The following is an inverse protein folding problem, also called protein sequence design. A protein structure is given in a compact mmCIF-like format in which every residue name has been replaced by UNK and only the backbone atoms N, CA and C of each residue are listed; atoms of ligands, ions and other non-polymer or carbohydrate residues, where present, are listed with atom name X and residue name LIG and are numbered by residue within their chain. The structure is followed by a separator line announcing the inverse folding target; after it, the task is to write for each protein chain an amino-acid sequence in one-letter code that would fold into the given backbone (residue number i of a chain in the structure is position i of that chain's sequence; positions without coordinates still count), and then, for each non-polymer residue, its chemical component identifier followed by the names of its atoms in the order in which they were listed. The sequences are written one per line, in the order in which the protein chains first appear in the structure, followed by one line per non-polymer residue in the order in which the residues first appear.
data_IF_867205308466
#
_entry.id   IF_867205308466
#
_cell.length_a   1.000
_cell.length_b   1.000
_cell.length_c   1.000
_cell.angle_alpha   90.00
_cell.angle_beta   90.00
_cell.angle_gamma   90.00
#
_symmetry.space_group_name_H-M   'P 1'
#
loop_
_entity.id
_entity.type
_entity.pdbx_description
1 polymer ?
#
# COMPACT_ATOMS: atom_id res chain seq x y z
N UNK A 1 2.36 26.30 -3.94
CA UNK A 1 2.90 25.69 -2.39
C UNK A 1 4.34 25.24 -2.67
N UNK A 2 5.27 25.28 -2.25
CA UNK A 2 6.66 24.85 -2.26
C UNK A 2 6.63 23.58 -2.13
N UNK A 3 7.06 22.80 -2.99
CA UNK A 3 6.84 21.27 -2.84
C UNK A 3 8.30 20.95 -2.41
N UNK A 4 8.04 19.97 -0.98
CA UNK A 4 9.17 19.22 -0.60
C UNK A 4 9.64 17.67 -1.03
N UNK A 5 11.08 18.03 -1.13
CA UNK A 5 11.75 16.74 -1.23
C UNK A 5 11.19 15.98 -0.22
N UNK A 6 10.69 14.66 -0.84
CA UNK A 6 10.39 13.49 0.68
C UNK A 6 11.01 11.97 0.28
N UNK A 7 12.17 11.76 0.78
CA UNK A 7 11.77 10.45 0.83
C UNK A 7 11.39 9.29 1.50
N UNK A 8 10.30 8.64 0.33
CA UNK A 8 9.66 7.55 1.20
C UNK A 8 10.39 6.28 1.18
N UNK A 9 10.03 5.99 2.19
CA UNK A 9 10.67 4.38 3.02
C UNK A 9 9.65 3.15 2.32
N UNK A 10 9.86 2.48 1.56
CA UNK A 10 8.93 1.42 1.17
C UNK A 10 9.17 0.10 1.88
N UNK A 11 8.40 -0.58 2.06
CA UNK A 11 8.54 -1.66 2.82
C UNK A 11 9.27 -3.18 2.47
N UNK A 12 10.44 -4.01 2.65
CA UNK A 12 11.49 -4.34 1.63
C UNK A 12 10.96 -6.00 1.18
N UNK A 13 9.57 -6.12 2.26
CA UNK A 13 9.07 -7.53 1.87
C UNK A 13 8.49 -7.59 0.06
N UNK A 14 7.99 -6.54 -0.32
CA UNK A 14 7.21 -6.04 -1.66
C UNK A 14 7.48 -5.23 -2.09
N UNK A 15 9.01 -4.53 -2.84
CA UNK A 15 9.17 -3.08 -3.46
C UNK A 15 8.34 -2.65 -4.27
N UNK A 16 8.09 -3.98 -5.66
CA UNK A 16 7.63 -3.23 -6.41
C UNK A 16 5.65 -3.00 -5.95
N UNK A 17 4.98 -4.19 -5.74
CA UNK A 17 4.08 -3.48 -4.95
C UNK A 17 4.08 -2.18 -4.07
N UNK A 18 5.11 -1.92 -2.84
CA UNK A 18 4.68 -0.86 -2.45
C UNK A 18 5.15 0.18 -3.24
N UNK A 19 6.19 0.27 -4.30
CA UNK A 19 5.23 1.59 -4.96
C UNK A 19 4.53 1.76 -5.84
N UNK A 20 4.15 0.60 -6.28
CA UNK A 20 2.94 1.12 -6.92
C UNK A 20 1.36 1.43 -6.66
N UNK A 21 1.30 1.05 -4.93
CA UNK A 21 0.26 1.17 -3.92
C UNK A 21 0.50 2.55 -4.14
N UNK A 22 1.79 3.25 -3.45
CA UNK A 22 1.85 4.47 -3.89
C UNK A 22 1.42 5.28 -4.68
N UNK A 23 1.97 4.79 -5.76
CA UNK A 23 1.78 5.41 -7.29
C UNK A 23 -0.18 5.65 -7.56
N UNK A 24 -0.76 4.59 -7.34
CA UNK A 24 -2.25 4.45 -7.12
C UNK A 24 -2.47 5.19 -6.33
N UNK A 25 -2.20 5.20 -5.01
CA UNK A 25 -2.84 6.26 -4.06
C UNK A 25 -2.95 8.16 -4.57
N UNK A 26 -1.24 8.19 -4.94
CA UNK A 26 -1.11 9.65 -5.51
C UNK A 26 -2.21 9.79 -6.72
N UNK A 27 -2.30 8.72 -7.77
CA UNK A 27 -3.46 9.26 -8.85
C UNK A 27 -4.89 9.24 -8.27
N UNK A 28 -5.15 8.73 -7.35
CA UNK A 28 -6.67 8.42 -6.87
C UNK A 28 -7.12 9.90 -6.32
N UNK A 29 -6.13 10.24 -5.72
CA UNK A 29 -6.00 11.60 -4.90
C UNK A 29 -6.15 12.95 -5.99
N UNK A 30 -5.25 12.47 -7.09
CA UNK A 30 -5.33 13.60 -8.07
C UNK A 30 -4.18 14.57 -7.62
N UNK A 31 -3.32 14.13 -6.91
CA UNK A 31 -1.86 14.98 -6.47
C UNK A 31 -0.70 14.71 -7.23
N UNK A 32 -0.73 16.10 -7.70
CA UNK A 32 0.92 16.35 -8.70
C UNK A 32 1.82 16.23 -7.75
N UNK A 33 2.70 15.58 -8.02
CA UNK A 33 4.49 14.98 -7.53
C UNK A 33 5.08 15.16 -9.08
N UNK A 34 6.82 15.31 -8.36
CA UNK A 34 7.54 14.65 -9.61
C UNK A 34 8.11 13.88 -8.42
N UNK A 35 8.55 12.55 -9.68
CA UNK A 35 9.34 11.50 -8.96
C UNK A 35 10.76 12.04 -9.33
N UNK A 36 11.90 12.16 -8.26
CA UNK A 36 13.08 12.36 -8.53
C UNK A 36 13.84 11.36 -8.35
N UNK A 37 14.01 10.63 -7.80
CA UNK A 37 14.76 9.76 -7.88
C UNK A 37 14.67 8.13 -7.00
N UNK A 38 14.98 6.97 -7.45
CA UNK A 38 14.59 5.59 -6.76
C UNK A 38 15.74 4.65 -6.83
N UNK A 39 16.15 4.11 -5.69
CA UNK A 39 17.02 3.59 -5.41
C UNK A 39 16.51 1.97 -3.88
N UNK A 40 16.24 0.79 -4.86
CA UNK A 40 16.09 0.02 -4.32
C UNK A 40 14.55 0.04 -3.44
N UNK A 41 14.83 0.53 -1.69
CA UNK A 41 13.46 0.68 -0.96
C UNK A 41 13.45 2.37 -0.95
N UNK A 42 14.38 3.17 -1.46
CA UNK A 42 14.07 4.78 -1.27
C UNK A 42 13.20 5.19 -2.24
N UNK A 43 12.28 5.86 -2.40
CA UNK A 43 11.43 6.49 -3.26
C UNK A 43 11.85 8.29 -3.19
N UNK A 44 12.57 8.94 -4.05
CA UNK A 44 12.17 10.51 -3.53
C UNK A 44 11.21 11.25 -4.52
N UNK A 45 10.81 11.53 -4.02
CA UNK A 45 9.15 12.35 -4.57
C UNK A 45 9.35 13.53 -4.30
N UNK A 46 8.67 14.71 -5.07
CA UNK A 46 8.88 16.12 -5.09
C UNK A 46 7.07 16.16 -4.56
N UNK A 47 6.96 16.87 -3.20
CA UNK A 47 5.23 16.85 -3.24
C UNK A 47 5.05 17.39 -1.72
N UNK A 48 3.70 18.15 -1.95
CA UNK A 48 3.20 19.05 -0.93
C UNK A 48 3.10 18.21 0.61
N UNK A 49 4.10 18.14 1.82
CA UNK A 49 3.94 17.60 2.53
C UNK A 49 2.69 17.49 3.58
N UNK A 50 2.08 18.00 3.29
CA UNK A 50 0.34 17.88 3.97
C UNK A 50 -0.60 17.01 3.47
N UNK A 51 0.12 16.32 2.65
CA UNK A 51 -0.71 15.21 1.70
C UNK A 51 -0.02 13.68 2.40
N UNK A 52 1.50 13.73 2.96
CA UNK A 52 2.01 12.63 3.42
C UNK A 52 1.19 11.65 4.44
N UNK A 53 0.87 12.46 5.59
CA UNK A 53 0.14 12.00 6.76
C UNK A 53 -1.15 10.90 5.80
N UNK A 54 -1.94 11.74 4.90
CA UNK A 54 -2.89 10.99 4.61
C UNK A 54 -2.22 9.68 3.86
N UNK A 55 -1.45 9.72 3.05
CA UNK A 55 -0.98 8.86 2.20
C UNK A 55 -0.41 7.47 3.09
N UNK A 56 0.50 7.48 4.17
CA UNK A 56 0.60 6.85 5.28
C UNK A 56 -0.68 6.49 6.03
N UNK A 57 -1.81 6.96 5.94
CA UNK A 57 -3.19 6.47 6.65
C UNK A 57 -3.38 5.50 5.55
N UNK A 58 -3.38 5.72 4.42
CA UNK A 58 -3.94 5.16 3.26
C UNK A 58 -3.23 4.07 2.95
N UNK A 59 -1.96 4.22 2.29
CA UNK A 59 -0.84 2.89 1.86
C UNK A 59 -1.06 2.00 3.04
N UNK A 60 -0.47 0.29 3.01
CA UNK A 60 -0.19 -0.35 3.45
C UNK A 60 1.15 -0.83 3.29
N UNK A 61 1.97 -0.77 2.10
CA UNK A 61 3.11 -0.80 2.54
C UNK A 61 4.45 -0.11 2.56
N UNK A 62 4.24 0.76 2.75
CA UNK A 62 5.28 1.99 3.13
C UNK A 62 5.61 1.45 4.53
N UNK A 63 6.93 2.27 5.11
CA UNK A 63 7.54 1.77 6.21
C UNK A 63 7.68 2.87 6.95
N UNK A 64 8.34 4.25 6.30
CA UNK A 64 8.15 6.00 6.80
C UNK A 64 8.72 6.71 6.09
N UNK A 65 8.33 8.67 6.01
CA UNK A 65 8.85 9.14 5.54
C UNK A 65 9.50 10.44 6.34
N UNK A 66 10.39 10.71 5.12
CA UNK A 66 11.47 11.92 5.54
C UNK A 66 11.46 13.21 4.38
N UNK A 67 11.32 14.20 5.03
CA UNK A 67 11.44 15.04 4.46
C UNK A 67 13.08 15.72 4.94
N UNK A 68 13.96 15.44 3.27
CA UNK A 68 14.96 15.68 2.67
C UNK A 68 15.98 16.99 3.49
N UNK A 69 16.75 16.77 4.31
CA UNK A 69 17.82 17.82 4.27
C UNK A 69 19.08 17.63 3.92
N UNK A 70 19.62 16.30 3.16
CA UNK A 70 21.15 16.19 2.92
C UNK A 70 20.63 14.59 2.10
N UNK A 71 21.02 14.98 0.62
CA UNK A 71 21.36 13.32 -0.18
C UNK A 71 22.47 13.81 -0.73
N UNK A 72 22.91 12.51 -0.72
CA UNK A 72 24.76 12.75 -1.68
C UNK A 72 25.43 11.60 -1.45
N UNK A 73 26.47 11.51 -1.66
CA UNK A 73 27.51 10.88 -1.27
C UNK A 73 27.98 10.89 -0.03
N UNK A 74 28.16 9.64 0.54
CA UNK A 74 28.62 10.04 2.24
C UNK A 74 29.93 10.37 2.80
N UNK A 75 30.83 10.54 1.63
CA UNK A 75 32.18 10.67 1.49
C UNK A 75 32.38 12.50 1.85
N UNK A 76 31.33 13.14 0.50
CA UNK A 76 31.23 14.54 0.51
C UNK A 76 29.94 15.31 2.09
N UNK A 77 29.13 14.35 2.57
CA UNK A 77 28.82 14.70 3.71
C UNK A 77 29.80 15.38 4.71
N UNK A 78 31.03 14.04 4.78
CA UNK A 78 31.98 14.84 5.66
C UNK A 78 32.82 15.76 5.35
N UNK A 79 32.81 16.95 3.45
CA UNK A 79 33.31 17.97 4.02
C UNK A 79 32.02 18.76 4.44
N UNK A 80 31.34 18.80 5.26
CA UNK A 80 30.18 19.63 5.68
C UNK A 80 29.31 20.47 4.75
N UNK A 81 28.36 19.83 4.40
CA UNK A 81 27.56 20.46 3.17
C UNK A 81 26.84 21.74 4.03
N UNK A 82 26.24 22.43 3.02
CA UNK A 82 24.59 23.14 3.74
C UNK A 82 23.74 21.83 4.19
N UNK A 83 23.23 21.90 4.84
CA UNK A 83 21.94 21.46 5.78
C UNK A 83 20.81 22.57 5.33
N UNK A 84 19.71 21.90 4.78
CA UNK A 84 18.30 22.66 4.75
C UNK A 84 17.57 22.64 5.37
N UNK A 85 16.95 23.82 5.91
CA UNK A 85 15.20 23.23 6.67
C UNK A 85 15.52 22.57 7.98
N UNK A 86 16.48 22.57 8.24
CA UNK A 86 17.23 22.30 10.16
C UNK A 86 16.14 23.26 10.94
N UNK A 87 15.08 23.45 11.51
CA UNK A 87 14.71 24.39 13.02
C UNK A 87 15.18 24.23 14.05
N UNK A 88 16.18 25.42 14.27
CA UNK A 88 17.05 25.38 15.57
C UNK A 88 16.40 25.19 16.77
N UNK A 89 14.91 25.57 17.03
CA UNK A 89 14.09 25.57 18.09
C UNK A 89 13.77 24.04 18.51
N UNK A 90 13.55 22.96 17.71
CA UNK A 90 13.34 21.76 17.86
C UNK A 90 15.01 20.83 18.35
N UNK A 91 14.26 19.71 19.04
CA UNK A 91 15.87 19.02 19.97
C UNK A 91 15.29 17.70 19.00
N UNK A 92 16.70 17.27 18.45
CA UNK A 92 16.51 16.04 17.53
C UNK A 92 17.12 14.83 18.41
N UNK A 93 16.71 13.58 18.07
CA UNK A 93 17.46 11.95 18.06
C UNK A 93 17.59 11.85 16.74
N UNK A 94 19.10 11.67 16.44
CA UNK A 94 19.26 11.13 15.65
C UNK A 94 19.54 9.44 15.51
N UNK A 95 18.62 9.23 14.54
CA UNK A 95 18.50 7.34 14.02
C UNK A 95 19.31 6.99 12.82
N UNK A 96 20.55 6.51 13.07
CA UNK A 96 21.40 6.23 12.15
C UNK A 96 21.00 4.30 11.67
N UNK A 97 20.78 4.22 10.17
CA UNK A 97 21.02 2.62 9.86
C UNK A 97 21.41 2.42 8.47
N UNK A 98 21.95 1.83 8.24
CA UNK A 98 22.98 1.52 7.18
C UNK A 98 21.98 -0.11 6.32
N UNK A 99 22.09 0.35 5.24
CA UNK A 99 21.21 -1.33 4.37
C UNK A 99 22.54 -1.70 3.59
N UNK A 100 23.28 -1.77 3.80
CA UNK A 100 24.44 -1.99 3.58
C UNK A 100 25.75 -2.75 4.51
N UNK A 101 25.67 -3.71 4.49
CA UNK A 101 26.69 -4.43 5.00
C UNK A 101 27.72 -3.99 5.53
N UNK A 102 28.70 -3.46 4.32
CA UNK A 102 29.87 -2.81 4.78
C UNK A 102 29.75 -1.82 5.67
N UNK A 103 28.98 -1.08 5.61
CA UNK A 103 28.98 0.40 7.12
C UNK A 103 28.74 -0.36 7.96
N UNK A 104 28.40 -1.60 8.58
CA UNK A 104 27.87 -1.99 9.90
C UNK A 104 28.91 -1.64 10.75
N UNK A 105 30.05 -2.64 10.72
CA UNK A 105 31.54 -1.78 11.69
C UNK A 105 31.86 -0.62 11.90
N UNK A 106 31.00 0.81 10.70
CA UNK A 106 31.39 1.79 10.94
C UNK A 106 30.97 2.63 11.32
N UNK A 107 29.29 2.21 11.90
CA UNK A 107 27.96 3.15 12.07
C UNK A 107 28.44 3.57 13.02
N UNK A 108 29.28 3.38 13.88
CA UNK A 108 29.22 4.56 15.29
C UNK A 108 30.44 5.62 15.40
N UNK A 109 31.57 5.34 14.01
CA UNK A 109 32.39 6.60 13.65
C UNK A 109 31.28 7.33 12.50
N UNK A 110 30.91 6.70 11.95
CA UNK A 110 29.85 7.87 10.94
C UNK A 110 29.21 8.61 11.97
N UNK A 111 28.05 7.94 12.60
CA UNK A 111 27.43 8.30 13.53
C UNK A 111 28.14 9.41 14.53
N UNK A 112 29.54 9.29 15.28
CA UNK A 112 29.66 10.57 15.78
C UNK A 112 30.21 11.72 14.88
N UNK A 113 30.86 11.24 13.60
CA UNK A 113 31.15 12.39 12.83
C UNK A 113 29.78 13.38 12.59
N UNK A 114 28.77 12.61 12.00
CA UNK A 114 27.35 13.37 11.72
C UNK A 114 26.68 14.26 13.02
N UNK A 115 26.94 13.58 14.44
CA UNK A 115 26.72 14.32 15.17
C UNK A 115 27.78 15.64 15.30
N UNK A 116 28.89 15.44 14.82
CA UNK A 116 30.09 16.71 14.91
C UNK A 116 29.33 17.80 14.58
N UNK A 117 28.98 16.98 12.90
CA UNK A 117 28.91 18.09 11.92
C UNK A 117 27.40 18.92 12.14
N UNK A 118 26.23 18.28 13.07
CA UNK A 118 25.08 18.58 13.47
C UNK A 118 25.19 20.11 14.60
N UNK A 119 26.64 19.37 15.74
CA UNK A 119 26.52 20.62 16.86
C UNK A 119 27.40 21.67 16.02
N UNK A 120 28.12 21.42 15.58
CA UNK A 120 28.90 22.78 14.71
C UNK A 120 27.72 23.76 13.78
N UNK A 121 26.80 23.13 14.07
CA UNK A 121 25.98 23.90 13.31
C UNK A 121 24.48 24.27 13.90
N UNK A 122 24.81 24.21 15.39
CA UNK A 122 23.73 24.84 16.53
C UNK A 122 22.79 24.32 16.55
N UNK A 123 22.81 22.94 15.88
CA UNK A 123 21.66 21.55 16.39
C UNK A 123 21.40 20.86 17.65
N UNK A 124 20.20 21.36 18.32
CA UNK A 124 20.26 20.68 19.45
C UNK A 124 19.98 18.80 19.48
N UNK A 125 20.59 18.39 19.93
CA UNK A 125 20.78 16.79 20.05
C UNK A 125 20.53 15.88 21.16
N UNK A 126 19.47 15.33 21.60
CA UNK A 126 19.30 14.53 22.83
C UNK A 126 18.34 12.90 22.37
N UNK A 127 18.99 12.21 23.43
CA UNK A 127 18.32 10.92 23.35
C UNK A 127 17.00 10.99 24.23
N UNK A 128 16.89 11.04 24.89
CA UNK A 128 15.30 11.73 26.60
C UNK A 128 14.85 12.76 26.00
N UNK A 129 14.94 14.06 25.58
CA UNK A 129 14.35 15.39 24.89
C UNK A 129 14.04 15.32 23.47
N UNK A 130 14.24 14.73 22.67
CA UNK A 130 14.31 14.52 21.18
C UNK A 130 12.45 14.66 21.17
N UNK A 131 12.40 16.14 20.85
CA UNK A 131 11.10 16.67 19.70
C UNK A 131 11.05 16.02 18.49
N UNK A 132 11.96 15.97 17.88
CA UNK A 132 11.92 15.28 16.37
C UNK A 132 13.24 13.43 16.02
N UNK A 133 12.67 13.15 15.36
CA UNK A 133 13.48 11.99 14.70
C UNK A 133 14.11 12.32 13.28
N UNK A 134 16.08 12.55 13.66
CA UNK A 134 16.31 12.75 12.52
C UNK A 134 16.88 11.40 11.82
N UNK A 135 16.54 11.05 10.95
CA UNK A 135 16.61 9.85 9.81
C UNK A 135 18.03 10.16 9.24
N UNK A 136 18.86 8.98 9.30
CA UNK A 136 20.25 9.14 8.44
C UNK A 136 20.26 7.75 7.89
N UNK A 137 20.22 7.78 6.50
CA UNK A 137 20.17 6.47 6.23
C UNK A 137 21.12 6.27 5.24
N UNK A 138 21.84 4.88 5.03
CA UNK A 138 23.05 4.90 4.68
C UNK A 138 22.85 4.01 3.17
N UNK A 139 22.67 3.87 2.45
CA UNK A 139 22.16 2.99 0.66
C UNK A 139 23.01 3.26 -0.26
N UNK A 140 23.95 2.60 -0.80
CA UNK A 140 24.77 2.13 -2.30
C UNK A 140 25.63 3.73 -1.67
N UNK A 141 26.65 3.72 -0.55
CA UNK A 141 27.30 4.72 -0.30
C UNK A 141 27.07 6.52 -0.43
N UNK A 142 25.56 6.44 -0.53
CA UNK A 142 24.29 7.78 -0.56
C UNK A 142 24.09 7.81 0.94
N UNK A 143 24.33 9.16 1.95
CA UNK A 143 23.33 8.97 2.77
C UNK A 143 22.20 10.20 2.48
N UNK A 144 21.55 10.05 2.70
CA UNK A 144 20.12 10.50 2.84
C UNK A 144 19.73 10.48 4.69
N UNK A 145 19.38 11.95 4.75
CA UNK A 145 19.66 12.87 5.66
C UNK A 145 18.34 13.48 5.96
N UNK A 146 16.96 13.43 6.94
CA UNK A 146 16.04 14.01 7.33
C UNK A 146 15.32 13.83 8.31
N UNK A 147 14.22 14.95 8.34
CA UNK A 147 13.20 14.99 9.45
C UNK A 147 12.14 13.61 9.32
N UNK A 148 12.11 12.99 10.07
CA UNK A 148 11.10 11.80 9.84
C UNK A 148 9.87 12.48 10.10
N UNK A 149 8.79 12.66 9.02
CA UNK A 149 7.43 13.44 9.12
C UNK A 149 6.43 11.87 8.68
N UNK A 150 6.44 11.05 8.92
CA UNK A 150 5.27 10.02 8.67
C UNK A 150 5.61 8.49 8.95
N UNK A 151 5.44 7.89 9.88
CA UNK A 151 5.33 6.40 9.74
C UNK A 151 4.14 5.40 10.28
N UNK A 152 4.41 4.22 9.49
CA UNK A 152 3.08 3.13 9.08
C UNK A 152 2.45 2.90 10.70
N UNK A 153 1.55 3.36 11.13
CA UNK A 153 1.25 1.90 12.27
C UNK A 153 0.88 0.73 12.15
N UNK A 154 1.27 -0.02 11.96
CA UNK A 154 1.37 -1.34 12.26
C UNK A 154 0.15 -2.09 12.90
N UNK A 155 0.13 -1.52 13.85
CA UNK A 155 -1.05 -1.68 14.94
C UNK A 155 -2.53 -1.77 14.14
N UNK A 156 -2.54 -1.02 13.51
CA UNK A 156 -4.40 -1.22 12.86
C UNK A 156 -4.28 -2.13 12.29
N UNK A 157 -3.49 -3.24 11.54
CA UNK A 157 -3.27 -3.85 10.56
C UNK A 157 -3.60 -5.42 11.20
N UNK A 158 -2.51 -5.16 12.52
CA UNK A 158 -2.47 -6.26 13.13
C UNK A 158 -3.99 -6.95 13.88
N UNK A 159 -4.36 -5.50 14.75
CA UNK A 159 -6.28 -6.29 14.99
C UNK A 159 -7.22 -6.57 14.75
N UNK A 160 -6.72 -6.11 12.78
CA UNK A 160 -7.67 -6.57 11.86
C UNK A 160 -7.16 -8.12 10.98
N UNK A 161 -6.65 -8.42 11.17
CA UNK A 161 -5.49 -10.15 11.27
C UNK A 161 -6.98 -11.34 11.02
N UNK A 162 -7.35 -12.11 10.10
CA UNK A 162 -8.37 -12.82 10.20
C UNK A 162 -8.19 -13.88 11.08
N UNK A 163 -7.72 -13.91 12.49
CA UNK A 163 -7.71 -14.87 13.65
C UNK A 163 -7.88 -13.97 14.54
N UNK A 164 -7.94 -12.60 13.96
CA UNK A 164 -8.51 -12.19 15.12
C UNK A 164 -10.20 -11.40 15.07
N UNK A 165 -10.66 -11.57 14.05
CA UNK A 165 -11.77 -11.65 13.88
C UNK A 165 -13.06 -13.00 14.35
N UNK A 166 -14.50 -12.38 14.22
CA UNK A 166 -15.61 -13.31 15.35
C UNK A 166 -15.59 -14.00 13.73
N UNK A 167 -15.47 -14.15 12.59
CA UNK A 167 -15.36 -15.15 11.41
C UNK A 167 -14.08 -15.07 11.03
N UNK A 168 -13.67 -16.39 11.49
CA UNK A 168 -12.12 -16.78 10.85
C UNK A 168 -12.82 -17.51 9.52
N UNK A 169 -11.95 -17.40 8.23
CA UNK A 169 -12.07 -18.49 7.16
C UNK A 169 -10.28 -18.42 6.71
N UNK A 170 -9.47 -19.36 6.72
CA UNK A 170 -8.24 -19.81 6.22
C UNK A 170 -7.53 -19.10 5.25
N UNK A 171 -8.76 -19.20 4.41
CA UNK A 171 -8.24 -18.59 2.91
C UNK A 171 -8.04 -16.99 2.66
N UNK A 172 -8.77 -16.31 3.97
CA UNK A 172 -8.26 -15.37 3.95
C UNK A 172 -7.25 -14.48 4.15
N UNK A 173 -7.10 -13.10 3.11
CA UNK A 173 -6.00 -12.57 2.89
C UNK A 173 -5.42 -11.69 4.14
N UNK A 174 -4.33 -11.40 4.10
CA UNK A 174 -3.37 -10.38 5.13
C UNK A 174 -4.02 -9.11 5.06
N UNK A 175 -4.18 -8.30 5.88
CA UNK A 175 -4.87 -6.77 6.05
C UNK A 175 -4.15 -5.91 5.21
N UNK A 176 -2.70 -5.72 5.58
CA UNK A 176 -2.31 -4.93 4.30
C UNK A 176 -2.07 -4.85 2.65
N UNK A 177 -1.33 -6.70 2.68
CA UNK A 177 -1.76 -7.10 1.13
C UNK A 177 -3.79 -6.57 0.52
N UNK A 178 -4.55 -7.24 1.12
CA UNK A 178 -5.72 -6.77 1.11
C UNK A 178 -5.76 -5.09 0.53
N UNK A 179 -5.56 -4.19 1.75
CA UNK A 179 -5.67 -2.97 1.94
C UNK A 179 -4.40 -2.34 0.14
N UNK A 180 -3.64 -3.24 0.24
CA UNK A 180 -2.65 -2.60 -1.18
C UNK A 180 -3.41 -2.92 -2.28
N UNK A 181 -4.02 -4.33 -2.47
CA UNK A 181 -4.90 -4.39 -4.08
C UNK A 181 -5.89 -3.83 -4.00
N UNK A 182 -6.84 -3.26 -2.91
CA UNK A 182 -7.94 -2.25 -2.53
C UNK A 182 -7.45 -0.77 -3.70
N UNK A 183 -6.02 -0.29 -2.92
CA UNK A 183 -5.50 0.75 -3.50
C UNK A 183 -4.88 0.92 -5.19
N UNK A 184 -4.56 -0.35 -5.10
CA UNK A 184 -4.31 -0.89 -7.12
C UNK A 184 -5.50 -0.75 -7.45
N UNK A 185 -6.58 -0.63 -7.36
CA UNK A 185 -7.90 -0.28 -7.73
C UNK A 185 -7.73 1.09 -8.29
N UNK A 186 -6.94 2.16 -7.46
CA UNK A 186 -6.82 3.39 -7.55
C UNK A 186 -8.39 4.32 -7.15
N UNK A 187 -9.57 3.37 -6.60
CA UNK A 187 -10.64 3.75 -6.21
C UNK A 187 -10.73 5.68 -5.08
N UNK A 188 -11.66 6.23 -5.69
CA UNK A 188 -11.58 7.36 -5.16
C UNK A 188 -12.78 7.38 -4.01
N UNK A 189 -12.68 8.56 -3.15
CA UNK A 189 -13.22 8.42 -2.05
C UNK A 189 -15.03 8.46 -2.77
N UNK A 190 -15.01 9.36 -3.33
CA UNK A 190 -16.86 9.12 -3.43
C UNK A 190 -17.21 8.22 -4.60
N UNK A 191 -16.45 7.05 -4.60
CA UNK A 191 -17.41 6.35 -5.66
C UNK A 191 -17.41 4.72 -4.95
N UNK A 192 -17.81 3.93 -5.62
CA UNK A 192 -18.41 3.22 -5.09
C UNK A 192 -17.58 1.59 -5.48
N UNK A 193 -16.96 0.49 -4.92
CA UNK A 193 -16.42 0.01 -4.96
C UNK A 193 -16.81 -1.58 -4.70
N UNK A 194 -16.67 -2.60 -5.49
CA UNK A 194 -17.13 -3.50 -5.53
C UNK A 194 -16.41 -4.91 -5.46
N UNK A 195 -16.58 -6.16 -4.28
CA UNK A 195 -15.72 -7.17 -4.24
C UNK A 195 -16.77 -7.99 -3.95
N UNK A 196 -16.97 -8.67 -5.56
CA UNK A 196 -17.44 -9.68 -5.87
C UNK A 196 -17.26 -11.47 -5.23
N UNK A 197 -16.27 -11.32 -4.28
CA UNK A 197 -15.95 -12.81 -4.00
C UNK A 197 -15.34 -12.44 -2.87
N UNK A 198 -16.47 -11.79 -1.77
CA UNK A 198 -15.85 -11.06 -0.68
C UNK A 198 -15.59 -12.07 0.25
N UNK A 199 -16.05 -13.52 0.48
CA UNK A 199 -15.53 -14.30 1.61
C UNK A 199 -15.79 -13.46 2.85
N UNK A 200 -15.16 -13.35 3.98
CA UNK A 200 -15.07 -12.83 5.11
C UNK A 200 -15.10 -11.62 5.14
N UNK A 201 -15.34 -10.80 4.12
CA UNK A 201 -15.19 -9.43 4.27
C UNK A 201 -14.17 -9.02 4.46
N UNK A 202 -12.70 -9.35 4.27
CA UNK A 202 -11.55 -9.13 4.55
C UNK A 202 -11.35 -7.47 3.87
N UNK A 203 -11.25 -7.63 2.26
CA UNK A 203 -11.30 -6.58 0.87
C UNK A 203 -12.35 -5.21 1.46
N UNK A 204 -13.27 -5.37 1.46
CA UNK A 204 -14.70 -4.41 2.45
C UNK A 204 -14.18 -3.42 3.77
N UNK A 205 -13.61 -4.54 4.70
CA UNK A 205 -13.09 -4.15 5.53
C UNK A 205 -12.19 -2.95 5.67
N UNK A 206 -11.04 -3.29 4.70
CA UNK A 206 -9.67 -2.66 4.39
C UNK A 206 -10.27 -1.56 3.67
N UNK A 207 -11.30 -1.12 2.83
CA UNK A 207 -11.70 -0.46 1.96
C UNK A 207 -12.80 0.65 2.49
N UNK A 208 -13.47 -0.03 3.51
CA UNK A 208 -14.84 1.19 4.31
C UNK A 208 -13.72 1.92 4.97
N UNK A 209 -12.69 2.24 5.40
CA UNK A 209 -12.23 3.09 5.81
C UNK A 209 -11.93 4.72 4.88
N UNK A 210 -11.60 3.92 3.52
CA UNK A 210 -11.67 5.78 2.99
C UNK A 210 -12.37 5.51 1.67
N UNK A 211 -13.24 4.61 1.61
CA UNK A 211 -14.61 4.43 0.12
C UNK A 211 -15.27 4.91 1.14
N UNK A 212 -16.27 5.80 0.29
CA UNK A 212 -17.60 6.00 0.73
C UNK A 212 -18.58 5.09 0.83
N UNK A 213 -18.40 3.97 0.05
CA UNK A 213 -19.74 3.06 -0.30
C UNK A 213 -18.95 1.69 -0.62
N UNK A 214 -19.38 0.58 -0.23
CA UNK A 214 -18.65 -0.55 -0.62
C UNK A 214 -19.81 -1.86 -0.60
N UNK A 215 -19.71 -2.71 -1.70
CA UNK A 215 -20.28 -3.66 -1.93
C UNK A 215 -20.11 -5.33 -1.94
N UNK A 216 -20.10 -6.14 -0.85
CA UNK A 216 -19.83 -7.23 -1.26
C UNK A 216 -20.67 -8.52 -1.57
N UNK A 217 -19.83 -8.95 -2.53
CA UNK A 217 -21.05 -9.90 -3.20
C UNK A 217 -19.89 -11.91 -3.34
N UNK A 218 -21.35 -12.51 -2.48
CA UNK A 218 -20.59 -14.26 -2.36
C UNK A 218 -21.52 -15.13 -2.69
N UNK A 219 -21.42 -16.35 -3.59
CA UNK A 219 -22.66 -16.94 -3.29
C UNK A 219 -23.16 -17.74 -2.16
N UNK A 220 -21.83 -18.03 -1.16
CA UNK A 220 -21.69 -19.11 -0.17
C UNK A 220 -22.72 -17.96 1.01
N UNK A 221 -23.83 -18.60 1.15
CA UNK A 221 -24.73 -18.05 2.31
C UNK A 221 -23.86 -17.70 3.77
N UNK A 222 -23.24 -18.68 3.87
CA UNK A 222 -22.15 -18.68 5.06
C UNK A 222 -21.31 -17.86 5.02
N UNK A 223 -20.32 -17.39 4.50
CA UNK A 223 -19.47 -16.47 3.57
C UNK A 223 -19.59 -15.02 4.20
N UNK A 224 -21.44 -14.75 3.19
CA UNK A 224 -22.16 -13.34 3.98
C UNK A 224 -21.89 -13.31 5.28
N UNK A 225 -23.08 -14.19 5.99
CA UNK A 225 -23.02 -14.13 7.30
C UNK A 225 -21.97 -14.01 8.21
N UNK A 226 -20.79 -14.77 7.42
CA UNK A 226 -20.11 -14.68 8.64
C UNK A 226 -18.86 -12.95 8.37
N UNK A 227 -18.99 -12.50 6.67
CA UNK A 227 -18.60 -10.86 7.17
C UNK A 227 -19.62 -9.99 7.61
N UNK A 228 -20.47 -10.41 7.43
CA UNK A 228 -21.45 -9.45 8.13
C UNK A 228 -21.13 -9.45 9.72
N UNK A 229 -21.13 -10.28 10.43
CA UNK A 229 -20.56 -10.62 11.59
C UNK A 229 -18.97 -9.53 11.68
N UNK A 230 -17.71 -9.81 10.75
CA UNK A 230 -16.71 -9.66 11.03
C UNK A 230 -17.07 -7.61 11.10
N UNK A 231 -17.90 -7.22 9.58
CA UNK A 231 -17.95 -5.91 9.48
C UNK A 231 -18.41 -5.16 10.36
N UNK A 232 -19.85 -5.47 11.13
CA UNK A 232 -20.33 -5.51 12.64
C UNK A 232 -19.28 -4.64 13.78
N UNK A 233 -18.88 -5.86 14.10
CA UNK A 233 -17.51 -5.76 15.15
C UNK A 233 -16.40 -4.75 14.48
N UNK A 234 -16.39 -4.42 13.30
CA UNK A 234 -15.82 -2.99 12.82
C UNK A 234 -15.81 -1.86 13.04
N UNK A 235 -17.00 -2.01 13.17
CA UNK A 235 -18.38 -0.43 12.96
C UNK A 235 -18.48 0.02 11.27
N UNK A 236 -18.29 -0.86 10.65
CA UNK A 236 -18.50 -0.09 8.91
C UNK A 236 -19.75 -0.36 8.50
N UNK A 237 -20.10 0.64 8.94
CA UNK A 237 -21.89 0.74 7.69
C UNK A 237 -21.88 1.55 6.62
N UNK A 238 -20.74 1.46 6.07
CA UNK A 238 -20.98 1.84 4.90
C UNK A 238 -20.07 0.58 3.85
N UNK A 239 -21.01 -0.42 4.43
CA UNK A 239 -21.09 -1.71 3.13
C UNK A 239 -22.24 -2.55 3.62
N UNK A 240 -22.35 -3.11 2.47
CA UNK A 240 -23.75 -3.45 2.15
C UNK A 240 -23.11 -5.07 1.76
N UNK A 241 -23.65 -5.93 1.82
CA UNK A 241 -23.47 -7.84 1.82
C UNK A 241 -24.82 -8.10 0.69
N UNK A 242 -24.25 -8.94 -0.91
CA UNK A 242 -25.40 -9.60 -1.23
C UNK A 242 -24.81 -10.99 -1.61
N UNK A 243 -25.99 -11.90 -1.33
CA UNK A 243 -25.95 -13.41 -1.87
C UNK A 243 -26.58 -13.49 -3.21
N UNK A 244 -24.69 -13.33 -4.05
CA UNK A 244 -25.00 -13.91 -5.70
C UNK A 244 -24.08 -14.25 -5.91
N UNK A 245 -24.48 -14.88 -7.24
CA UNK A 245 -23.06 -15.16 -7.90
C UNK A 245 -22.33 -14.34 -8.55
N UNK A 246 -21.29 -14.40 -8.66
CA UNK A 246 -20.17 -12.90 -9.28
C UNK A 246 -20.14 -12.98 -10.92
N UNK A 247 -21.31 -13.92 -11.24
CA UNK A 247 -21.08 -14.31 -13.20
C UNK A 247 -22.41 -14.07 -13.00
N UNK A 248 -23.45 -12.71 -11.89
CA UNK A 248 -24.82 -12.34 -12.34
C UNK A 248 -25.13 -11.54 -11.54
N UNK A 249 -24.38 -10.40 -11.03
CA UNK A 249 -24.17 -9.03 -10.00
C UNK A 249 -25.62 -8.80 -10.33
N UNK A 250 -26.40 -8.25 -9.25
CA UNK A 250 -27.72 -7.67 -8.86
C UNK A 250 -27.52 -6.30 -9.08
N UNK A 251 -26.40 -5.38 -9.19
CA UNK A 251 -26.18 -4.63 -9.32
C UNK A 251 -26.46 -3.74 -10.26
N UNK A 252 -26.43 -2.03 -10.68
CA UNK A 252 -26.90 -1.56 -12.08
C UNK A 252 -25.55 -0.32 -12.16
N UNK A 253 -24.61 -0.45 -11.48
CA UNK A 253 -23.44 0.63 -11.03
C UNK A 253 -22.27 -0.40 -10.34
N UNK A 254 -21.23 -0.31 -11.23
CA UNK A 254 -20.10 -0.47 -10.53
C UNK A 254 -18.47 0.25 -11.39
N UNK A 255 -18.16 1.09 -10.31
CA UNK A 255 -17.13 2.56 -10.32
C UNK A 255 -15.94 0.85 -10.60
N UNK A 256 -15.62 0.77 -9.33
CA UNK A 256 -13.80 0.16 -9.04
C UNK A 256 -14.33 -1.29 -8.43
N UNK A 257 -13.38 -2.38 -8.64
CA UNK A 257 -13.59 -3.67 -8.71
C UNK A 257 -12.28 -3.52 -7.67
N UNK A 258 -12.08 -4.31 -6.49
CA UNK A 258 -10.85 -5.25 -5.95
C UNK A 258 -11.23 -6.21 -5.02
N UNK A 259 -10.62 -7.51 -5.97
CA UNK A 259 -11.16 -8.81 -5.35
C UNK A 259 -9.67 -9.91 -4.96
N UNK A 260 -10.12 -10.68 -4.05
CA UNK A 260 -9.23 -12.58 -4.39
C UNK A 260 -10.23 -13.23 -5.19
N UNK A 261 -9.94 -13.48 -6.18
CA UNK A 261 -10.89 -14.85 -6.59
C UNK A 261 -10.55 -16.36 -5.73
N UNK A 262 -11.82 -16.81 -5.89
CA UNK A 262 -11.14 -18.10 -5.36
C UNK A 262 -10.14 -19.35 -6.42
N UNK A 263 -8.95 -19.75 -5.26
CA UNK A 263 -7.89 -20.46 -5.99
C UNK A 263 -8.37 -22.07 -6.08
N UNK A 264 -9.24 -22.44 -5.46
CA UNK A 264 -10.19 -23.86 -6.09
C UNK A 264 -9.07 -24.61 -5.28
N UNK A 265 -8.62 -24.78 -4.16
CA UNK A 265 -7.83 -25.80 -3.25
C UNK A 265 -8.32 -25.89 -1.83
N UNK A 266 -9.04 -24.76 -1.64
CA UNK A 266 -9.87 -24.34 -0.39
C UNK A 266 -11.26 -23.90 -0.51
N UNK A 267 -11.64 -23.01 -1.71
CA UNK A 267 -13.07 -22.84 -1.50
C UNK A 267 -13.75 -23.93 -2.41
N UNK A 268 -15.13 -24.37 -2.38
CA UNK A 268 -15.64 -25.33 -3.23
C UNK A 268 -15.95 -24.17 -4.36
N UNK A 269 -15.29 -24.57 -5.41
CA UNK A 269 -15.80 -24.32 -7.10
C UNK A 269 -16.91 -25.45 -7.55
N UNK A 270 -17.96 -25.14 -6.75
CA UNK A 270 -19.04 -26.82 -6.96
C UNK A 270 -19.62 -26.62 -8.54
N UNK A 271 -18.51 -27.75 -9.01
CA UNK A 271 -18.35 -28.81 -10.56
C UNK A 271 -17.75 -27.30 -11.47
N UNK A 272 -16.82 -26.59 -11.40
CA UNK A 272 -16.98 -25.38 -12.34
C UNK A 272 -15.51 -25.59 -12.50
N UNK A 273 -14.97 -25.52 -13.89
CA UNK A 273 -13.15 -25.48 -14.46
C UNK A 273 -12.92 -23.92 -13.50
N UNK A 274 -11.75 -24.15 -13.59
CA UNK A 274 -11.46 -22.68 -13.11
C UNK A 274 -11.02 -21.58 -13.94
N UNK A 275 -10.73 -21.71 -14.91
CA UNK A 275 -9.96 -21.74 -16.39
C UNK A 275 -11.34 -20.56 -16.79
N UNK A 276 -12.54 -21.13 -16.80
CA UNK A 276 -14.37 -20.49 -17.33
C UNK A 276 -14.46 -19.10 -16.19
N UNK A 277 -14.28 -19.52 -14.22
CA UNK A 277 -14.81 -18.28 -13.85
C UNK A 277 -14.27 -17.18 -13.85
N UNK A 278 -12.83 -17.32 -13.94
CA UNK A 278 -12.28 -15.29 -14.13
C UNK A 278 -12.52 -15.05 -15.15
N UNK A 279 -12.60 -15.62 -16.80
CA UNK A 279 -13.21 -15.14 -18.33
C UNK A 279 -14.51 -14.89 -18.24
N UNK A 280 -15.28 -15.53 -17.38
CA UNK A 280 -16.65 -15.46 -17.68
C UNK A 280 -17.06 -14.10 -16.77
N UNK A 281 -16.41 -13.94 -15.14
CA UNK A 281 -16.28 -12.96 -14.81
C UNK A 281 -15.99 -11.48 -15.21
N UNK A 282 -15.01 -11.81 -15.63
CA UNK A 282 -14.52 -10.49 -16.85
C UNK A 282 -15.42 -10.00 -17.63
N UNK A 283 -16.17 -11.12 -18.39
CA UNK A 283 -17.36 -10.81 -18.99
C UNK A 283 -18.46 -10.23 -19.48
N UNK A 284 -18.86 -10.94 -17.99
CA UNK A 284 -20.36 -9.97 -17.21
C UNK A 284 -19.74 -8.62 -16.59
N UNK A 285 -18.29 -8.49 -16.53
CA UNK A 285 -18.18 -6.78 -16.24
C UNK A 285 -18.00 -5.99 -17.60
N UNK A 286 -18.45 -5.88 -18.37
CA UNK A 286 -18.67 -6.23 -19.63
C UNK A 286 -19.38 -4.98 -19.72
N UNK A 287 -20.17 -5.29 -19.24
CA UNK A 287 -21.47 -4.60 -19.21
C UNK A 287 -21.98 -2.89 -18.44
N UNK A 288 -20.77 -3.06 -17.89
CA UNK A 288 -20.53 -2.08 -16.67
C UNK A 288 -19.64 -0.78 -17.40
N UNK A 289 -19.76 0.35 -17.15
CA UNK A 289 -18.82 1.60 -17.20
C UNK A 289 -17.71 1.59 -15.95
N UNK A 290 -16.90 0.57 -16.20
CA UNK A 290 -15.97 0.18 -14.80
C UNK A 290 -14.63 1.24 -15.23
N UNK A 291 -14.14 1.53 -14.42
CA UNK A 291 -12.85 2.60 -14.25
C UNK A 291 -11.50 1.92 -14.08
N UNK A 292 -11.96 1.00 -12.76
CA UNK A 292 -10.77 0.16 -13.31
C UNK A 292 -10.79 -1.39 -12.04
N UNK A 293 -9.70 -1.83 -12.49
CA UNK A 293 -10.27 -3.25 -11.45
C UNK A 293 -8.49 -3.83 -10.75
N UNK A 294 -8.90 -4.37 -9.80
CA UNK A 294 -7.42 -4.82 -9.01
C UNK A 294 -8.24 -6.24 -8.51
N UNK A 295 -7.57 -7.66 -9.43
CA UNK A 295 -7.45 -8.80 -9.12
C UNK A 295 -6.41 -9.53 -8.78
N UNK A 296 -6.51 -9.80 -7.51
CA UNK A 296 -5.72 -11.35 -7.08
C UNK A 296 -6.25 -12.49 -7.69
N UNK A 297 -5.76 -13.84 -8.22
CA UNK A 297 -6.31 -14.85 -8.86
C UNK A 297 -5.01 -15.89 -8.67
N UNK A 298 -5.14 -16.81 -9.76
CA UNK A 298 -4.19 -17.92 -9.68
C UNK A 298 -4.37 -18.13 -11.03
N UNK A 299 -5.11 -17.44 -12.08
CA UNK A 299 -5.56 -17.87 -13.89
C UNK A 299 -4.98 -16.69 -14.29
N UNK A 300 -4.73 -16.67 -15.39
CA UNK A 300 -3.54 -16.03 -16.26
C UNK A 300 -4.87 -14.83 -16.97
N UNK A 301 -4.86 -13.91 -17.43
CA UNK A 301 -5.62 -12.72 -18.13
C UNK A 301 -5.85 -13.11 -19.47
N UNK A 302 -6.81 -13.64 -20.18
CA UNK A 302 -7.06 -13.95 -21.58
C UNK A 302 -8.16 -13.26 -22.11
N UNK A 303 -8.95 -12.46 -21.34
CA UNK A 303 -9.74 -11.48 -21.78
C UNK A 303 -9.32 -10.11 -22.43
N UNK A 304 -9.43 -10.32 -24.02
CA UNK A 304 -8.89 -8.55 -24.31
C UNK A 304 -9.42 -7.46 -24.43
N UNK A 305 -10.54 -7.32 -23.69
CA UNK A 305 -11.44 -6.24 -23.33
C UNK A 305 -10.81 -5.39 -22.47
N UNK A 306 -10.14 -6.30 -21.33
CA UNK A 306 -9.42 -5.50 -20.48
C UNK A 306 -7.35 -5.21 -20.91
N UNK A 307 -7.57 -4.29 -20.86
CA UNK A 307 -6.16 -3.90 -20.73
C UNK A 307 -5.71 -4.20 -19.28
N UNK A 308 -3.91 -5.33 -19.10
CA UNK A 308 -2.90 -5.46 -18.34
C UNK A 308 -2.60 -3.79 -18.05
N UNK A 309 -3.08 -2.87 -16.71
CA UNK A 309 -1.98 -2.11 -16.96
C UNK A 309 -0.90 -2.15 -15.58
N UNK A 310 -0.84 -3.36 -14.91
CA UNK A 310 0.19 -3.80 -13.65
C UNK A 310 0.04 -5.38 -14.04
N UNK A 311 0.84 -6.51 -13.86
CA UNK A 311 0.76 -7.00 -13.43
C UNK A 311 2.00 -7.73 -12.54
N UNK A 312 1.89 -8.43 -11.30
CA UNK A 312 2.61 -9.14 -10.28
C UNK A 312 2.14 -10.25 -9.99
N UNK A 313 3.64 -11.32 -9.98
CA UNK A 313 3.44 -12.77 -9.49
C UNK A 313 3.86 -13.18 -8.30
N UNK A 314 2.89 -13.23 -7.06
CA UNK A 314 3.75 -13.31 -5.65
C UNK A 314 3.61 -14.69 -5.76
N UNK A 315 4.71 -15.28 -4.40
CA UNK A 315 4.84 -17.00 -4.49
C UNK A 315 3.72 -16.71 -3.08
N UNK A 316 3.51 -17.52 -2.87
CA UNK A 316 1.87 -17.60 -1.76
C UNK A 316 2.47 -19.21 -0.97
N UNK A 317 2.66 -19.97 -1.57
CA UNK A 317 3.15 -21.43 -0.65
C UNK A 317 3.60 -22.23 -1.60
N UNK A 318 4.87 -23.16 -1.20
CA UNK A 318 4.87 -23.93 -2.33
C UNK A 318 5.51 -23.90 -3.76
N UNK A 319 4.22 -24.39 -4.62
CA UNK A 319 4.25 -24.26 -6.25
C UNK A 319 2.77 -23.30 -6.36
N UNK A 320 2.40 -22.73 -5.42
CA UNK A 320 1.10 -21.75 -5.20
C UNK A 320 1.71 -20.20 -5.57
N UNK A 321 0.96 -19.48 -6.71
CA UNK A 321 1.60 -18.37 -7.12
C UNK A 321 0.29 -17.87 -7.35
N UNK A 322 0.06 -16.38 -7.13
CA UNK A 322 -1.16 -15.42 -6.91
C UNK A 322 -0.60 -14.11 -7.78
N UNK A 323 -1.40 -14.08 -9.17
CA UNK A 323 -1.20 -13.24 -10.02
C UNK A 323 -1.68 -12.26 -9.52
N UNK A 324 -1.69 -11.03 -9.70
CA UNK A 324 -1.88 -9.96 -8.92
C UNK A 324 -2.42 -8.97 -10.28
N UNK A 325 -3.32 -8.45 -10.81
CA UNK A 325 -3.19 -7.66 -12.11
C UNK A 325 -3.99 -6.09 -11.83
N UNK A 326 -3.77 -5.00 -12.43
CA UNK A 326 -4.74 -4.01 -12.53
C UNK A 326 -5.13 -4.06 -13.76
N UNK A 327 -6.40 -4.20 -14.32
CA UNK A 327 -6.95 -3.88 -15.12
C UNK A 327 -7.39 -2.86 -15.66
N UNK A 328 -7.66 -1.77 -16.56
CA UNK A 328 -8.57 -0.97 -17.53
C UNK A 328 -9.75 -1.60 -18.28
N UNK A 329 -11.12 -1.25 -18.00
CA UNK A 329 -11.61 -1.84 -19.95
C UNK A 329 -11.20 -0.86 -20.78
N UNK A 330 -11.36 -1.41 -22.36
CA UNK A 330 -10.96 -0.52 -23.12
C UNK A 330 -12.39 -0.62 -23.88
N UNK A 331 -12.47 0.86 -24.02
CA UNK A 331 -12.99 1.41 -24.95
C UNK A 331 -13.33 1.52 -26.30
N UNK A 332 -14.16 0.14 -26.94
CA UNK A 332 -14.56 0.14 -28.09
C UNK A 332 -14.35 1.70 -29.00
N UNK A 333 -13.76 2.11 -29.42
CA UNK A 333 -14.04 3.29 -30.14
C UNK A 333 -15.17 3.34 -31.42
#
# INVERSE_FOLDING_TARGET
MEKDEIAIILNGENLILAEKELKSCLSSLNLEYEDIYKNRQILIIRLDKFFVDYLFWRCSMLKYAIELIYRGNLQDFFKKPELKNLRLDAIYYLDLHSFDNKYKPLINSIRNEILSILSSKDIKLSVKNATKILKCLILDDNLYLGVLIANINNKQYEIRRPSKRPFFHSSSMMPKLARCIVNLSQVEINNFLLDPFCGSGGFLIEASYFVDYCVGVDIDRKMVRGALKNIKFFNKYNVDLVQADAENIPLRKIDYVATDMPYGIASSVKGREKSSLFYNFLRNLEIYDIKKLSIATTEENKNKNFKVEFFYRQKVRGNLYRNIYVLKKEIRS
#
